data_IF_816793137115
#
_entry.id   IF_816793137115
#
_cell.length_a   1.000
_cell.length_b   1.000
_cell.length_c   1.000
_cell.angle_alpha   90.00
_cell.angle_beta   90.00
_cell.angle_gamma   90.00
#
_symmetry.space_group_name_H-M   'P 1'
#
loop_
_entity.id
_entity.type
_entity.pdbx_description
1 polymer ?
#
# COMPACT_ATOMS: atom_id res chain seq x y z
N UNK A 1 -66.00 40.19 29.02
CA UNK A 1 -64.71 39.23 29.69
C UNK A 1 -64.12 37.91 29.22
N UNK A 2 -64.44 37.84 27.87
CA UNK A 2 -64.51 35.95 27.51
C UNK A 2 -63.47 35.96 26.75
N UNK A 3 -62.69 36.87 25.82
CA UNK A 3 -61.53 36.79 24.84
C UNK A 3 -60.23 36.04 25.34
N UNK A 4 -60.28 36.77 26.58
CA UNK A 4 -59.01 36.70 27.08
C UNK A 4 -59.08 34.99 27.79
N UNK A 5 -59.82 34.84 28.74
CA UNK A 5 -60.34 33.34 28.66
C UNK A 5 -60.40 32.18 27.72
N UNK A 6 -60.67 32.62 26.37
CA UNK A 6 -60.61 31.38 25.75
C UNK A 6 -59.38 31.41 25.03
N UNK A 7 -58.25 32.42 24.96
CA UNK A 7 -57.20 32.28 24.45
C UNK A 7 -55.93 32.12 25.87
N UNK A 8 -56.56 31.98 26.76
CA UNK A 8 -55.38 31.26 27.43
C UNK A 8 -56.04 29.68 27.51
N UNK A 9 -57.08 28.89 27.54
CA UNK A 9 -57.60 28.04 27.35
C UNK A 9 -57.10 27.36 26.52
N UNK A 10 -56.71 27.55 24.90
CA UNK A 10 -56.11 27.37 23.73
C UNK A 10 -54.95 27.26 24.03
N UNK A 11 -53.70 27.63 24.58
CA UNK A 11 -52.64 27.56 25.36
C UNK A 11 -52.23 26.33 26.30
N UNK A 12 -53.19 26.94 26.99
CA UNK A 12 -53.48 25.57 28.24
C UNK A 12 -53.12 24.05 27.54
N UNK A 13 -53.88 24.24 26.36
CA UNK A 13 -54.14 22.62 25.48
C UNK A 13 -53.25 22.26 24.55
N UNK A 14 -52.36 23.18 23.91
CA UNK A 14 -50.92 22.74 23.80
C UNK A 14 -49.88 22.73 24.28
N UNK A 15 -49.55 23.41 25.44
CA UNK A 15 -48.20 23.09 26.05
C UNK A 15 -48.51 21.49 26.68
N UNK A 16 -49.28 21.23 27.05
CA UNK A 16 -49.08 20.00 27.53
C UNK A 16 -48.74 18.48 26.82
N UNK A 17 -49.38 18.85 25.71
CA UNK A 17 -49.31 18.27 24.33
C UNK A 17 -47.74 18.06 24.02
N UNK A 18 -46.97 19.19 24.38
CA UNK A 18 -45.72 19.20 23.14
C UNK A 18 -44.87 19.06 24.45
N UNK A 19 -45.26 18.93 26.02
CA UNK A 19 -44.16 18.36 26.57
C UNK A 19 -44.19 16.95 26.66
N UNK A 20 -45.48 16.26 26.65
CA UNK A 20 -45.71 14.83 26.66
C UNK A 20 -45.24 14.35 25.84
N UNK A 21 -45.24 14.99 24.24
CA UNK A 21 -44.75 14.19 23.40
C UNK A 21 -43.47 14.88 22.87
N UNK A 22 -42.84 16.04 23.30
CA UNK A 22 -41.79 15.85 23.36
C UNK A 22 -40.92 15.11 24.56
N UNK A 23 -41.50 14.49 25.66
CA UNK A 23 -40.53 13.73 26.58
C UNK A 23 -40.89 12.48 26.52
N UNK A 24 -41.91 12.07 25.49
CA UNK A 24 -42.18 10.65 25.18
C UNK A 24 -41.37 10.44 24.54
N UNK A 25 -40.90 11.37 23.01
CA UNK A 25 -40.04 11.46 21.78
C UNK A 25 -38.37 11.65 22.34
N UNK A 26 -38.65 11.80 23.78
CA UNK A 26 -37.31 12.31 24.26
C UNK A 26 -37.09 10.37 24.89
N UNK A 27 -38.01 10.50 25.33
CA UNK A 27 -37.73 8.88 25.97
C UNK A 27 -38.01 7.61 24.68
N UNK A 28 -38.20 7.93 23.34
CA UNK A 28 -38.30 6.69 22.68
C UNK A 28 -36.84 7.15 21.81
N UNK A 29 -36.62 8.80 21.81
CA UNK A 29 -34.75 8.44 21.77
C UNK A 29 -33.84 8.11 22.88
N UNK A 30 -34.04 8.11 24.07
CA UNK A 30 -33.18 7.37 25.26
C UNK A 30 -33.48 6.16 24.85
N UNK A 31 -34.55 6.08 24.30
CA UNK A 31 -34.42 4.16 24.07
C UNK A 31 -33.98 3.94 23.10
N UNK A 32 -33.34 4.33 22.41
CA UNK A 32 -32.48 4.32 21.31
C UNK A 32 -30.83 4.34 22.02
N UNK A 33 -30.87 5.35 22.45
CA UNK A 33 -29.43 5.36 23.39
C UNK A 33 -29.17 4.27 24.81
N UNK A 34 -30.46 3.80 24.90
CA UNK A 34 -29.93 3.12 26.39
C UNK A 34 -29.98 1.51 25.81
N UNK A 35 -30.71 1.19 24.54
CA UNK A 35 -30.67 -0.11 23.80
C UNK A 35 -29.34 -0.29 23.31
N UNK A 36 -28.80 0.44 22.70
CA UNK A 36 -27.20 0.36 22.18
C UNK A 36 -25.90 0.50 23.21
N UNK A 37 -26.39 0.94 24.71
CA UNK A 37 -26.06 0.97 25.60
C UNK A 37 -25.55 -0.61 26.42
N UNK A 38 -27.24 -0.74 26.55
CA UNK A 38 -27.25 -2.39 26.54
C UNK A 38 -26.83 -3.30 25.79
N UNK A 39 -26.62 -3.15 24.69
CA UNK A 39 -25.44 -3.60 23.60
C UNK A 39 -24.01 -3.93 24.45
N UNK A 40 -23.58 -3.28 24.91
CA UNK A 40 -22.13 -2.57 25.38
C UNK A 40 -22.07 -3.85 26.96
N UNK A 41 -22.86 -4.12 27.66
CA UNK A 41 -22.80 -5.03 28.96
C UNK A 41 -23.45 -6.36 28.80
N UNK A 42 -22.95 -7.35 27.56
CA UNK A 42 -22.49 -8.72 28.17
C UNK A 42 -21.71 -9.22 27.26
N UNK A 43 -20.31 -8.41 27.84
CA UNK A 43 -19.01 -9.14 28.26
C UNK A 43 -19.22 -10.29 29.03
N UNK A 44 -19.66 -11.45 29.03
CA UNK A 44 -19.76 -12.68 28.70
C UNK A 44 -18.54 -13.22 27.96
N UNK A 45 -17.65 -14.32 28.35
CA UNK A 45 -16.27 -14.84 27.49
C UNK A 45 -17.18 -15.95 26.42
N UNK A 46 -17.46 -14.97 25.46
CA UNK A 46 -18.63 -15.90 24.20
C UNK A 46 -17.62 -15.93 23.49
N UNK A 47 -16.37 -16.34 23.33
CA UNK A 47 -15.16 -17.07 22.13
C UNK A 47 -15.64 -17.56 21.32
N UNK A 48 -16.39 -17.02 19.97
CA UNK A 48 -16.36 -18.01 18.79
C UNK A 48 -15.00 -18.22 18.22
N UNK A 49 -15.14 -19.67 18.07
CA UNK A 49 -14.26 -20.07 17.05
C UNK A 49 -14.78 -20.46 14.98
N UNK A 50 -13.84 -19.99 14.51
CA UNK A 50 -14.65 -20.28 12.77
C UNK A 50 -13.31 -21.20 12.55
N UNK A 51 -13.69 -21.84 11.31
CA UNK A 51 -12.62 -22.59 10.24
C UNK A 51 -12.97 -21.78 9.01
N UNK A 52 -11.56 -21.36 8.72
CA UNK A 52 -11.82 -20.55 7.00
C UNK A 52 -10.50 -21.76 6.64
N UNK A 53 -11.05 -21.82 5.25
CA UNK A 53 -10.11 -22.70 4.04
C UNK A 53 -9.32 -22.08 3.54
N UNK A 54 -8.17 -21.85 3.50
CA UNK A 54 -7.55 -21.33 2.50
C UNK A 54 -6.19 -21.91 1.52
N UNK A 55 -6.45 -21.59 0.42
CA UNK A 55 -5.08 -22.64 -0.60
C UNK A 55 -3.86 -22.11 -0.57
N UNK A 56 -2.82 -23.47 -0.60
CA UNK A 56 -1.81 -23.44 -0.65
C UNK A 56 -0.89 -22.15 -0.88
N UNK A 57 -0.98 -22.42 -2.40
CA UNK A 57 -0.60 -20.81 -2.34
C UNK A 57 -0.64 -19.46 -2.27
N UNK A 58 -1.61 -18.88 -1.53
CA UNK A 58 -1.94 -18.09 -0.79
C UNK A 58 -1.82 -18.41 0.94
N UNK A 59 -1.26 -19.31 1.20
CA UNK A 59 -1.38 -19.44 2.89
C UNK A 59 0.55 -18.88 3.17
N UNK A 60 1.56 -18.66 2.26
CA UNK A 60 2.69 -18.13 1.99
C UNK A 60 2.68 -16.18 1.90
N UNK A 61 2.13 -16.10 1.45
CA UNK A 61 1.05 -14.58 1.18
C UNK A 61 0.60 -14.19 2.83
N UNK A 62 -0.24 -14.78 2.94
CA UNK A 62 -0.96 -14.12 4.17
C UNK A 62 -0.29 -14.40 5.83
N UNK A 63 0.49 -15.43 6.04
CA UNK A 63 1.73 -15.45 7.00
C UNK A 63 2.56 -14.23 6.87
N UNK A 64 3.00 -14.13 5.73
CA UNK A 64 3.68 -13.43 5.43
C UNK A 64 5.25 -13.60 5.63
N UNK A 65 6.73 -12.99 5.51
CA UNK A 65 7.68 -13.04 6.35
C UNK A 65 7.41 -13.21 7.81
N UNK A 66 7.92 -13.98 8.36
CA UNK A 66 8.15 -14.16 9.76
C UNK A 66 7.15 -14.03 10.12
N UNK A 67 5.98 -14.22 9.32
CA UNK A 67 4.37 -14.11 10.53
C UNK A 67 4.29 -12.75 10.66
N UNK A 68 4.61 -11.76 9.96
CA UNK A 68 4.56 -10.37 10.12
C UNK A 68 3.19 -10.07 9.62
N UNK A 69 2.53 -10.76 8.82
CA UNK A 69 1.71 -10.03 8.02
C UNK A 69 0.08 -10.88 8.76
N UNK A 70 0.55 -12.01 9.08
CA UNK A 70 -0.53 -12.72 10.62
C UNK A 70 -0.55 -11.89 11.63
N UNK A 71 0.48 -11.66 12.12
CA UNK A 71 0.41 -10.35 13.32
C UNK A 71 -0.31 -9.29 13.05
N UNK A 72 0.03 -8.49 12.11
CA UNK A 72 -0.68 -7.42 11.98
C UNK A 72 -2.51 -7.57 11.75
N UNK A 73 -2.55 -8.38 11.20
CA UNK A 73 -4.23 -9.48 10.44
C UNK A 73 -4.85 -9.85 12.51
N UNK A 74 -3.66 -10.16 12.71
CA UNK A 74 -4.48 -10.72 14.57
C UNK A 74 -4.66 -9.18 15.59
N UNK A 75 -3.16 -8.76 14.99
CA UNK A 75 -3.30 -7.39 15.81
C UNK A 75 -4.59 -6.53 15.61
N UNK A 76 -5.05 -6.16 14.31
CA UNK A 76 -6.05 -5.19 14.00
C UNK A 76 -7.18 -5.92 14.24
N UNK A 77 -7.55 -6.75 14.43
CA UNK A 77 -8.67 -7.86 14.61
C UNK A 77 -8.94 -8.23 15.97
N UNK A 78 -8.03 -8.11 16.82
CA UNK A 78 -7.86 -8.77 18.27
C UNK A 78 -7.93 -9.55 18.21
N UNK A 79 -8.13 -10.73 17.14
CA UNK A 79 -8.30 -12.30 17.41
C UNK A 79 -7.23 -13.22 17.29
N UNK A 80 -7.04 -14.29 17.43
CA UNK A 80 -6.23 -15.25 17.56
C UNK A 80 -6.43 -16.04 16.37
N UNK A 81 -5.26 -16.38 15.60
CA UNK A 81 -5.91 -16.78 14.27
C UNK A 81 -4.63 -18.00 14.45
N UNK A 82 -4.94 -19.41 13.99
CA UNK A 82 -3.87 -20.58 14.12
C UNK A 82 -4.06 -21.41 12.28
N UNK A 83 -2.94 -21.71 11.90
CA UNK A 83 -2.76 -22.49 11.17
C UNK A 83 -2.92 -23.98 11.35
N UNK A 84 -4.05 -24.67 10.93
CA UNK A 84 -3.57 -26.17 11.24
C UNK A 84 -2.71 -26.73 10.30
N UNK A 85 -1.98 -27.63 10.91
CA UNK A 85 -1.11 -28.87 9.28
C UNK A 85 -2.43 -29.02 8.97
N UNK A 86 -1.79 -29.49 7.33
CA UNK A 86 -2.37 -30.47 6.39
C UNK A 86 -2.92 -32.25 6.95
N UNK A 87 -4.00 -32.42 6.64
CA UNK A 87 -4.22 -33.87 7.16
C UNK A 87 -3.39 -34.80 6.41
N UNK A 88 -3.08 -34.06 5.32
CA UNK A 88 -2.10 -35.31 4.02
C UNK A 88 -1.58 -34.21 3.22
N UNK A 89 -0.40 -34.81 2.98
CA UNK A 89 0.68 -33.97 1.83
C UNK A 89 -0.19 -33.76 0.67
N UNK A 90 -1.10 -34.68 0.10
CA UNK A 90 -1.85 -34.08 -0.92
C UNK A 90 -2.72 -32.51 -0.92
N UNK A 91 -3.52 -32.26 0.24
CA UNK A 91 -4.00 -31.36 0.84
C UNK A 91 -3.64 -30.29 -0.17
N UNK A 92 -3.81 -29.64 -0.99
CA UNK A 92 -3.98 -28.23 -1.83
C UNK A 92 -4.49 -27.24 -0.48
N UNK A 93 -5.07 -27.63 0.22
CA UNK A 93 -6.33 -26.04 1.19
C UNK A 93 -5.31 -26.86 2.41
N UNK A 94 -5.61 -25.23 3.06
CA UNK A 94 -5.10 -25.46 4.85
C UNK A 94 -6.33 -24.57 5.04
N UNK A 95 -6.45 -25.32 6.87
CA UNK A 95 -7.48 -24.67 7.53
C UNK A 95 -6.85 -23.74 8.45
N UNK A 96 -7.31 -22.78 8.76
CA UNK A 96 -7.13 -21.48 9.35
C UNK A 96 -8.09 -21.46 10.82
N UNK A 97 -8.14 -21.69 11.86
CA UNK A 97 -8.67 -21.96 12.72
C UNK A 97 -8.76 -19.63 13.55
N UNK A 98 -10.05 -19.02 13.62
CA UNK A 98 -9.93 -18.21 13.90
C UNK A 98 -10.96 -17.85 15.47
N UNK A 99 -10.39 -16.91 16.45
CA UNK A 99 -10.82 -17.46 17.86
C UNK A 99 -10.95 -15.71 17.94
N UNK A 100 -11.86 -15.58 17.94
CA UNK A 100 -11.94 -14.02 19.24
C UNK A 100 -13.93 -13.73 19.46
N UNK A 101 -14.00 -12.45 19.87
CA UNK A 101 -15.19 -12.07 19.86
C UNK A 101 -16.04 -12.19 18.70
N UNK A 102 -17.14 -12.32 18.55
CA UNK A 102 -18.02 -12.67 17.26
C UNK A 102 -18.14 -11.30 16.60
N UNK A 103 -17.91 -10.41 16.85
CA UNK A 103 -17.74 -9.37 16.05
C UNK A 103 -16.51 -9.24 15.26
N UNK A 104 -15.68 -9.54 16.31
CA UNK A 104 -13.82 -9.47 15.44
C UNK A 104 -13.79 -10.61 14.49
N UNK A 105 -14.33 -11.63 14.87
CA UNK A 105 -14.16 -12.97 14.32
C UNK A 105 -14.71 -12.96 12.89
N UNK A 106 -15.93 -11.94 12.49
CA UNK A 106 -16.55 -12.05 11.37
C UNK A 106 -15.28 -10.66 10.44
N UNK A 107 -14.82 -9.84 11.25
CA UNK A 107 -13.98 -8.64 10.52
C UNK A 107 -12.92 -9.50 10.47
N UNK A 108 -12.31 -10.29 11.01
CA UNK A 108 -11.34 -11.07 10.42
C UNK A 108 -11.53 -12.46 9.40
N UNK A 109 -12.65 -12.47 9.31
CA UNK A 109 -12.83 -13.56 8.22
C UNK A 109 -13.04 -12.78 6.90
N UNK A 110 -13.57 -11.54 6.70
CA UNK A 110 -13.64 -10.75 5.62
C UNK A 110 -12.54 -10.44 5.21
N UNK A 111 -11.68 -9.80 6.73
CA UNK A 111 -10.24 -9.38 5.84
C UNK A 111 -9.13 -10.94 5.74
N UNK A 112 -9.13 -11.77 5.87
CA UNK A 112 -8.60 -13.04 5.39
C UNK A 112 -9.05 -12.90 4.29
N UNK A 113 -10.42 -13.55 3.70
CA UNK A 113 -10.91 -13.36 2.34
C UNK A 113 -10.10 -12.60 1.16
N UNK A 114 -10.18 -11.70 1.69
CA UNK A 114 -9.31 -10.17 0.76
C UNK A 114 -7.95 -10.72 0.61
N UNK A 115 -7.19 -10.65 1.78
CA UNK A 115 -5.70 -10.93 1.97
C UNK A 115 -5.62 -12.36 0.92
N UNK A 116 -6.83 -13.47 1.04
CA UNK A 116 -6.42 -14.47 0.07
C UNK A 116 -6.60 -13.89 -1.41
N UNK A 117 -7.90 -13.28 -2.20
CA UNK A 117 -7.31 -12.69 -3.35
C UNK A 117 -6.37 -12.31 -3.49
N UNK A 118 -6.10 -11.11 -2.84
CA UNK A 118 -5.08 -10.18 -3.05
C UNK A 118 -3.80 -11.01 -3.50
N UNK A 119 -3.41 -12.13 -2.75
CA UNK A 119 -1.96 -13.06 -3.13
C UNK A 119 -2.20 -14.14 -4.05
N UNK A 120 -3.06 -14.02 -4.74
CA UNK A 120 -3.72 -14.96 -5.70
C UNK A 120 -3.63 -14.20 -7.26
N UNK A 121 -4.06 -12.99 -7.21
CA UNK A 121 -3.82 -11.57 -8.23
C UNK A 121 -1.91 -11.34 -8.19
N UNK A 122 -2.12 -12.29 -9.32
CA UNK A 122 0.04 -11.76 -9.37
C UNK A 122 -0.77 -10.92 -11.03
N UNK A 123 -0.44 -9.84 -10.85
CA UNK A 123 -0.26 -9.06 -11.97
C UNK A 123 1.39 -8.89 -12.30
N UNK A 124 1.14 -8.31 -13.73
CA UNK A 124 2.82 -7.92 -14.06
C UNK A 124 2.10 -6.25 -14.83
N UNK A 125 3.21 -5.24 -14.36
CA UNK A 125 3.41 -3.77 -14.50
C UNK A 125 4.45 -3.46 -14.67
N UNK A 126 4.33 -2.63 -16.16
CA UNK A 126 5.65 -2.19 -16.94
C UNK A 126 5.53 -0.32 -16.22
N UNK A 127 6.71 -0.20 -16.06
CA UNK A 127 7.39 1.28 -15.71
C UNK A 127 8.29 1.35 -16.91
N UNK A 128 8.33 2.80 -17.27
CA UNK A 128 9.08 3.31 -17.85
C UNK A 128 10.05 4.11 -17.21
N UNK A 129 11.82 3.52 -17.29
CA UNK A 129 12.94 4.45 -16.91
C UNK A 129 13.50 4.78 -17.62
N UNK A 130 13.95 6.04 -17.67
CA UNK A 130 15.21 6.58 -18.12
C UNK A 130 16.34 5.57 -18.41
N UNK A 131 17.32 5.59 -19.73
CA UNK A 131 18.54 4.57 -19.84
C UNK A 131 19.46 4.98 -19.09
N UNK A 132 19.46 6.08 -18.94
CA UNK A 132 20.83 6.66 -17.93
C UNK A 132 20.53 6.36 -16.62
N UNK A 133 19.64 5.92 -15.93
CA UNK A 133 18.93 5.34 -14.34
C UNK A 133 19.21 4.20 -13.87
N UNK A 134 18.91 3.77 -15.49
CA UNK A 134 19.00 2.14 -15.32
C UNK A 134 19.99 0.99 -14.77
N UNK A 135 20.83 1.80 -14.78
CA UNK A 135 22.13 1.65 -14.84
C UNK A 135 22.32 1.53 -12.77
N UNK A 136 21.81 2.83 -12.45
CA UNK A 136 21.68 2.65 -11.27
C UNK A 136 20.97 1.84 -10.58
N UNK A 137 19.60 1.52 -11.18
CA UNK A 137 18.60 0.84 -10.31
C UNK A 137 19.06 -0.39 -10.59
N UNK A 138 19.73 -1.51 -11.52
CA UNK A 138 20.74 -2.52 -11.99
C UNK A 138 21.47 -2.79 -10.72
N UNK A 139 22.50 -1.38 -10.64
CA UNK A 139 23.38 -1.14 -9.66
C UNK A 139 24.74 -2.36 -10.10
N UNK A 140 25.76 -2.39 -8.94
CA UNK A 140 26.50 -2.88 -9.51
C UNK A 140 26.99 -4.98 -9.20
N UNK A 141 26.91 -5.15 -10.40
CA UNK A 141 26.76 -7.12 -10.44
C UNK A 141 25.36 -7.61 -10.13
N UNK A 142 23.93 -6.26 -10.54
CA UNK A 142 22.72 -6.41 -10.36
C UNK A 142 22.61 -6.29 -8.72
N UNK A 143 23.75 -6.09 -8.11
CA UNK A 143 22.98 -6.61 -6.52
C UNK A 143 22.16 -5.58 -5.79
N UNK A 144 22.17 -4.54 -6.78
CA UNK A 144 20.94 -3.17 -6.14
C UNK A 144 19.48 -4.12 -6.53
N UNK A 145 19.26 -4.44 -8.04
CA UNK A 145 18.50 -5.14 -8.42
C UNK A 145 17.94 -6.29 -7.38
N UNK A 146 18.69 -6.82 -7.43
CA UNK A 146 18.40 -8.28 -6.46
C UNK A 146 18.39 -7.88 -4.77
N UNK A 147 18.41 -6.59 -4.56
CA UNK A 147 18.48 -6.38 -3.42
C UNK A 147 16.93 -5.60 -3.52
N UNK A 148 16.46 -4.92 -4.11
CA UNK A 148 14.98 -4.92 -4.74
C UNK A 148 13.72 -5.35 -4.58
N UNK A 149 14.20 -7.24 -5.43
CA UNK A 149 13.58 -8.01 -5.43
C UNK A 149 13.44 -8.72 -4.13
N UNK A 150 14.60 -8.63 -3.53
CA UNK A 150 14.71 -9.04 -1.91
C UNK A 150 13.40 -8.42 -1.14
N UNK A 151 13.91 -7.18 -1.18
CA UNK A 151 13.31 -6.65 -0.37
C UNK A 151 11.47 -6.45 -0.45
N UNK A 152 11.26 -6.13 -1.81
CA UNK A 152 9.85 -6.06 -2.19
C UNK A 152 8.82 -7.65 -2.33
N UNK A 153 10.31 -8.49 -2.36
CA UNK A 153 9.49 -9.88 -3.07
C UNK A 153 8.87 -10.02 -4.42
N UNK A 154 8.75 -8.50 -5.00
CA UNK A 154 8.07 -9.25 -6.42
C UNK A 154 9.37 -9.34 -7.80
N UNK A 155 9.14 -10.17 -8.84
CA UNK A 155 10.16 -10.35 -9.93
C UNK A 155 10.35 -9.24 -10.98
N UNK A 156 11.25 -8.52 -10.80
CA UNK A 156 11.87 -6.99 -11.44
C UNK A 156 12.41 -7.42 -12.49
N UNK A 157 12.22 -7.25 -13.74
CA UNK A 157 12.90 -7.48 -15.31
C UNK A 157 13.06 -6.79 -16.07
N UNK A 158 14.42 -5.73 -16.34
CA UNK A 158 14.60 -4.83 -16.96
C UNK A 158 14.92 -5.48 -18.52
N UNK A 159 13.93 -5.00 -19.45
CA UNK A 159 14.23 -4.70 -21.10
C UNK A 159 15.67 -4.25 -20.92
N UNK A 160 16.87 -4.60 -21.92
CA UNK A 160 18.01 -3.94 -22.59
C UNK A 160 17.67 -3.93 -23.56
N UNK A 161 16.86 -4.51 -24.55
CA UNK A 161 16.70 -4.43 -25.81
C UNK A 161 15.56 -3.16 -25.55
N UNK A 162 16.04 -1.92 -26.14
CA UNK A 162 15.23 -0.78 -25.99
C UNK A 162 14.80 -0.89 -27.27
N UNK A 163 13.08 -0.71 -27.50
CA UNK A 163 12.19 -0.71 -28.89
C UNK A 163 13.18 0.30 -29.26
N UNK A 164 13.80 -0.19 -30.71
CA UNK A 164 14.50 1.07 -31.50
C UNK A 164 13.58 2.31 -32.51
N UNK A 165 12.71 2.00 -31.95
CA UNK A 165 11.97 2.55 -32.79
C UNK A 165 10.84 4.31 -31.99
N UNK A 166 11.41 3.56 -30.63
CA UNK A 166 11.19 5.20 -30.35
C UNK A 166 12.48 5.95 -29.69
N UNK A 167 13.00 7.28 -30.40
CA UNK A 167 14.05 7.54 -30.23
C UNK A 167 13.92 8.45 -28.75
N UNK A 168 13.40 7.93 -28.03
CA UNK A 168 13.35 8.52 -26.15
C UNK A 168 14.06 7.27 -25.41
N UNK A 169 14.84 7.82 -25.01
CA UNK A 169 16.24 7.46 -24.09
C UNK A 169 15.68 6.59 -22.21
N UNK A 170 14.09 5.84 -23.08
CA UNK A 170 13.37 4.99 -22.27
C UNK A 170 13.62 3.50 -22.23
N UNK A 171 13.74 2.79 -21.11
CA UNK A 171 13.89 1.25 -20.86
C UNK A 171 12.61 1.02 -20.47
N UNK A 172 12.00 -0.21 -20.52
CA UNK A 172 11.13 -0.79 -20.38
C UNK A 172 11.25 -1.89 -18.61
N UNK A 173 10.55 -1.33 -18.02
CA UNK A 173 11.10 -2.47 -16.26
C UNK A 173 9.32 -3.11 -16.18
N UNK A 174 9.69 -4.29 -16.76
CA UNK A 174 8.42 -5.21 -16.28
C UNK A 174 8.58 -5.74 -14.65
N UNK A 175 7.93 -5.61 -13.41
CA UNK A 175 7.54 -5.75 -12.64
C UNK A 175 6.14 -6.96 -12.20
N UNK A 176 6.22 -8.00 -11.93
CA UNK A 176 5.34 -9.40 -11.97
C UNK A 176 5.43 -9.66 -10.33
N UNK A 177 4.29 -9.36 -9.37
CA UNK A 177 3.98 -10.15 -8.25
C UNK A 177 2.52 -9.54 -7.83
N UNK A 178 2.36 -9.87 -6.40
CA UNK A 178 1.24 -9.01 -6.03
C UNK A 178 1.05 -7.08 -5.99
N UNK A 179 0.11 -6.85 -5.79
CA UNK A 179 -0.20 -5.05 -5.88
C UNK A 179 0.68 -4.53 -4.85
N UNK A 180 0.69 -5.62 -3.19
CA UNK A 180 1.40 -4.60 -2.43
C UNK A 180 3.15 -4.80 -2.72
N UNK A 181 3.73 -5.62 -3.27
CA UNK A 181 5.36 -6.08 -3.81
C UNK A 181 5.00 -5.21 -4.59
N UNK A 182 4.25 -4.97 -5.60
CA UNK A 182 4.63 -4.31 -6.95
C UNK A 182 4.28 -2.72 -6.81
N UNK A 183 3.75 -2.33 -5.65
CA UNK A 183 3.60 -1.23 -5.01
C UNK A 183 4.99 -0.81 -4.48
N UNK A 184 5.79 -1.54 -3.63
CA UNK A 184 7.01 -1.06 -3.09
C UNK A 184 8.08 -1.61 -3.96
N UNK A 185 7.76 -2.45 -4.88
CA UNK A 185 8.70 -2.43 -5.92
C UNK A 185 9.17 -0.96 -6.77
N UNK A 186 7.89 -0.37 -7.17
CA UNK A 186 7.87 1.35 -7.35
C UNK A 186 8.59 2.28 -6.63
N UNK A 187 8.14 1.97 -5.71
CA UNK A 187 8.68 3.45 -4.69
C UNK A 187 10.03 3.11 -4.26
N UNK A 188 10.65 1.75 -4.42
CA UNK A 188 12.44 1.96 -4.29
C UNK A 188 12.79 2.00 -6.03
N UNK A 189 12.10 1.98 -7.05
CA UNK A 189 12.20 2.80 -8.31
C UNK A 189 12.54 3.91 -8.20
N UNK A 190 11.66 4.36 -7.98
CA UNK A 190 11.31 6.09 -7.50
C UNK A 190 12.11 6.43 -7.16
N UNK A 191 12.54 6.29 -5.88
CA UNK A 191 13.58 6.56 -4.89
C UNK A 191 15.08 6.23 -5.52
N UNK A 192 15.48 5.73 -6.29
CA UNK A 192 16.40 5.80 -7.37
C UNK A 192 16.44 6.29 -8.17
N UNK A 193 15.59 6.34 -8.41
CA UNK A 193 15.28 7.37 -9.99
C UNK A 193 15.62 8.97 -9.58
N UNK A 194 14.80 9.51 -8.45
CA UNK A 194 15.20 10.79 -7.91
C UNK A 194 16.42 11.15 -7.42
N UNK A 195 17.62 9.91 -7.03
CA UNK A 195 18.87 10.08 -6.47
C UNK A 195 19.68 10.43 -7.61
N UNK A 196 19.48 9.73 -8.68
CA UNK A 196 20.41 9.51 -10.14
C UNK A 196 19.95 11.16 -10.51
N UNK A 197 18.52 11.32 -10.68
CA UNK A 197 18.38 12.96 -11.68
C UNK A 197 19.13 13.88 -10.41
N UNK A 198 19.13 13.71 -8.98
CA UNK A 198 20.13 15.37 -8.60
C UNK A 198 21.40 14.63 -8.43
N UNK A 199 21.87 13.82 -9.35
CA UNK A 199 23.28 13.68 -9.73
C UNK A 199 23.74 13.94 -10.76
N UNK A 200 22.44 13.59 -11.97
CA UNK A 200 22.93 13.99 -13.16
C UNK A 200 23.14 15.79 -13.22
N UNK A 201 21.81 16.33 -12.40
CA UNK A 201 21.97 17.83 -12.44
C UNK A 201 22.68 18.51 -11.85
N UNK A 202 23.68 17.31 -11.00
CA UNK A 202 25.35 18.32 -10.24
C UNK A 202 26.23 18.45 -11.19
N UNK A 203 26.17 17.30 -11.91
CA UNK A 203 27.32 16.58 -12.75
C UNK A 203 27.06 17.85 -14.19
N UNK A 204 25.62 17.98 -14.33
CA UNK A 204 25.47 18.68 -15.54
C UNK A 204 25.82 20.48 -15.02
N UNK A 205 25.81 21.01 -13.85
CA UNK A 205 26.45 22.10 -13.70
C UNK A 205 27.90 21.80 -13.61
N UNK A 206 28.74 21.05 -13.42
CA UNK A 206 29.87 21.00 -13.20
C UNK A 206 30.45 20.93 -14.40
N UNK A 207 29.85 20.48 -15.57
CA UNK A 207 30.17 19.73 -17.47
C UNK A 207 30.22 20.92 -17.54
N UNK A 208 28.96 21.79 -17.64
CA UNK A 208 29.04 22.83 -18.32
C UNK A 208 29.50 24.16 -17.84
N UNK A 209 30.70 24.22 -16.80
CA UNK A 209 31.77 24.94 -16.54
C UNK A 209 33.12 24.55 -16.50
N UNK A 210 33.49 23.23 -17.20
CA UNK A 210 34.35 22.40 -17.35
C UNK A 210 34.54 23.20 -18.96
N UNK A 211 33.27 22.72 -19.95
CA UNK A 211 33.50 23.23 -21.18
C UNK A 211 33.61 24.44 -21.96
N UNK A 212 33.05 25.64 -21.08
CA UNK A 212 33.68 26.76 -20.83
C UNK A 212 35.25 27.16 -20.90
N UNK A 213 35.74 26.63 -19.98
CA UNK A 213 37.48 26.40 -19.38
C UNK A 213 38.51 25.68 -20.60
N UNK A 214 37.59 25.18 -21.59
CA UNK A 214 38.40 24.37 -22.74
C UNK A 214 38.07 25.55 -23.75
N UNK A 215 37.17 26.28 -23.84
CA UNK A 215 36.43 27.03 -25.01
C UNK A 215 37.81 28.74 -24.97
N UNK A 216 38.21 28.63 -23.81
CA UNK A 216 38.92 29.92 -23.96
C UNK A 216 40.46 30.06 -23.50
N UNK A 217 41.03 28.80 -24.26
CA UNK A 217 42.32 28.44 -24.13
C UNK A 217 42.70 28.66 -25.50
N UNK A 218 43.67 29.95 -25.91
CA UNK A 218 44.05 30.11 -27.21
C UNK A 218 44.87 28.75 -27.79
N UNK A 219 44.91 28.24 -28.75
CA UNK A 219 45.82 27.36 -29.13
C UNK A 219 46.66 27.85 -29.60
N UNK A 220 47.84 27.63 -28.58
CA UNK A 220 49.16 27.02 -29.17
C UNK A 220 49.74 26.94 -30.22
N UNK A 221 49.96 27.68 -31.67
CA UNK A 221 50.39 27.29 -32.97
C UNK A 221 51.91 27.16 -32.78
N UNK A 222 52.22 26.01 -32.12
CA UNK A 222 53.76 25.37 -31.98
C UNK A 222 54.17 25.43 -33.63
N UNK A 223 54.98 26.61 -34.36
CA UNK A 223 55.86 26.51 -35.38
C UNK A 223 56.74 25.55 -34.80
N UNK A 224 56.77 24.45 -36.36
CA UNK A 224 57.87 23.91 -36.25
C UNK A 224 58.80 24.38 -36.98
N UNK A 225 59.94 23.50 -36.96
CA UNK A 225 61.25 24.43 -37.30
C UNK A 225 61.43 24.01 -39.21
N UNK A 226 61.53 25.23 -40.43
CA UNK A 226 61.47 24.87 -41.56
C UNK A 226 62.68 24.38 -41.90
N UNK A 227 62.79 23.16 -42.22
CA UNK A 227 64.72 22.43 -42.79
C UNK A 227 64.53 23.08 -44.26
N UNK A 228 65.05 23.84 -44.20
CA UNK A 228 65.64 24.40 -45.59
C UNK A 228 66.93 23.82 -45.49
N UNK A 229 67.92 22.65 -46.22
CA UNK A 229 68.93 22.95 -46.79
C UNK A 229 68.71 21.95 -47.88
N UNK A 230 69.61 23.09 -48.81
CA UNK A 230 70.37 22.35 -49.97
C UNK A 230 70.58 21.04 -50.71
#
# INVERSE_FOLDING_TARGET
MDSKLKTIALWAGLGAGVTVSSILFYLLLRQEEEYEVKRRKTETTDHVVIKVTVPRAAVGGVIGRQGGNIKQLQEKTSTKINFDRPATAEECDRVCTIRGTPTDVKVAEELMKQCIEEQMSVITETVFVPGKACGRIIGRNGDTIRGMCRVSGAKILVDRIGNERDNTNLKSVSITGTKEQIKMAISMIDEKLAEEQAFQEKMAAASAGKAALYRTRPMAIKGGPSSLTR
#
